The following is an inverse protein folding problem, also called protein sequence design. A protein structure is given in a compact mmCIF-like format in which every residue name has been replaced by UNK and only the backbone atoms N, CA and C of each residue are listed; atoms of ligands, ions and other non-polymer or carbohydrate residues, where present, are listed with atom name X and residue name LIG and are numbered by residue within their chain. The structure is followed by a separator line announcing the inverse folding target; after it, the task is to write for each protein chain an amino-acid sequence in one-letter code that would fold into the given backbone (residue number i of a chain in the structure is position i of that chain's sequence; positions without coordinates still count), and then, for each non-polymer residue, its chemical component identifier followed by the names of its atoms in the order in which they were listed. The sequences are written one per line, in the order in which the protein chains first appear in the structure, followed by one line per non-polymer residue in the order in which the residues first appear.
data_IF_405327838508
#
_entry.id   IF_405327838508
#
_cell.length_a   1.000
_cell.length_b   1.000
_cell.length_c   1.000
_cell.angle_alpha   90.00
_cell.angle_beta   90.00
_cell.angle_gamma   90.00
#
_symmetry.space_group_name_H-M   'P 1'
#
loop_
_entity.id
_entity.type
_entity.pdbx_description
1 polymer ?
#
# COMPACT_ATOMS: atom_id res chain seq x y z
N UNK A 1 -13.54 29.47 -31.40
CA UNK A 1 -12.14 29.31 -30.35
C UNK A 1 -12.14 28.02 -29.96
N UNK A 2 -11.89 27.21 -30.97
CA UNK A 2 -11.04 25.41 -30.00
C UNK A 2 -11.05 25.40 -28.71
N UNK A 3 -11.65 24.67 -28.11
CA UNK A 3 -11.38 24.57 -26.05
C UNK A 3 -9.64 23.53 -26.35
N UNK A 4 -9.02 24.12 -25.96
CA UNK A 4 -8.03 23.47 -25.23
C UNK A 4 -8.23 22.43 -24.20
N UNK A 5 -7.89 21.42 -24.44
CA UNK A 5 -8.55 20.25 -23.09
C UNK A 5 -7.51 20.71 -22.26
N UNK A 6 -7.71 20.93 -21.25
CA UNK A 6 -7.02 21.35 -20.14
C UNK A 6 -6.18 19.74 -20.07
N UNK A 7 -5.01 19.90 -20.37
CA UNK A 7 -3.70 18.36 -19.99
C UNK A 7 -3.75 18.81 -18.64
N UNK A 8 -3.70 17.88 -17.32
CA UNK A 8 -3.65 18.17 -16.64
C UNK A 8 -1.48 17.96 -16.78
N UNK A 9 -1.06 18.97 -15.69
CA UNK A 9 0.43 18.62 -15.74
C UNK A 9 0.43 17.05 -15.46
N UNK A 10 1.63 16.89 -15.93
CA UNK A 10 1.97 15.16 -15.35
C UNK A 10 2.66 15.69 -13.87
N UNK A 11 1.80 15.29 -12.93
CA UNK A 11 1.86 15.45 -11.55
C UNK A 11 3.16 14.35 -11.92
N UNK A 12 4.47 14.95 -11.09
CA UNK A 12 5.55 14.12 -10.64
C UNK A 12 5.22 12.75 -10.30
N UNK A 13 4.80 11.63 -11.02
CA UNK A 13 4.08 10.25 -10.64
C UNK A 13 5.55 10.06 -10.60
N UNK A 14 5.75 9.84 -9.31
CA UNK A 14 7.55 9.22 -8.71
C UNK A 14 7.12 7.86 -9.03
N UNK A 15 8.27 7.07 -9.26
CA UNK A 15 8.54 5.64 -9.96
C UNK A 15 7.36 4.93 -9.14
N UNK A 16 6.70 4.08 -10.18
CA UNK A 16 6.13 3.12 -9.34
C UNK A 16 6.04 2.43 -7.83
N UNK A 17 7.20 2.54 -7.45
CA UNK A 17 7.35 1.64 -5.96
C UNK A 17 7.20 3.26 -4.94
N UNK A 18 7.13 4.32 -5.60
CA UNK A 18 6.77 5.50 -5.16
C UNK A 18 5.14 6.20 -5.15
N UNK A 19 4.66 5.14 -5.61
CA UNK A 19 3.42 5.75 -6.06
C UNK A 19 2.53 4.44 -4.99
N UNK A 20 3.03 3.32 -4.96
CA UNK A 20 2.83 2.30 -4.35
C UNK A 20 3.02 2.54 -2.85
N UNK A 21 3.97 3.23 -2.64
CA UNK A 21 4.28 3.65 -1.38
C UNK A 21 3.64 4.23 -0.43
N UNK A 22 2.98 5.22 -1.51
CA UNK A 22 2.16 6.69 -1.22
C UNK A 22 0.74 6.15 -1.04
N UNK A 23 0.36 5.10 -1.49
CA UNK A 23 -0.64 4.30 -1.51
C UNK A 23 -0.98 3.74 -0.70
N UNK A 24 -0.21 3.00 0.10
CA UNK A 24 0.12 1.92 1.04
C UNK A 24 0.02 2.96 2.01
N UNK A 25 0.96 3.78 2.51
CA UNK A 25 0.77 4.81 3.30
C UNK A 25 -0.46 5.40 3.45
N UNK A 26 -1.18 5.58 2.86
CA UNK A 26 -3.24 6.20 2.46
C UNK A 26 -4.04 5.21 2.93
N UNK A 27 -3.73 3.97 2.80
CA UNK A 27 -4.01 2.96 3.04
C UNK A 27 -4.33 2.58 4.76
N UNK A 28 -3.10 2.66 5.39
CA UNK A 28 -2.83 2.29 6.28
C UNK A 28 -3.01 3.19 7.66
N UNK A 29 -3.34 4.41 6.89
CA UNK A 29 -3.46 5.80 7.58
C UNK A 29 -2.60 6.37 8.38
N UNK A 30 -2.53 7.48 8.68
CA UNK A 30 -1.28 7.87 9.66
C UNK A 30 -1.02 7.41 11.19
N UNK A 31 0.03 7.90 11.28
CA UNK A 31 0.78 7.20 13.41
C UNK A 31 0.39 8.51 14.02
N UNK A 32 -0.55 8.43 14.92
CA UNK A 32 -0.64 9.36 15.97
C UNK A 32 0.39 9.38 17.14
N UNK A 33 -0.41 8.07 17.60
CA UNK A 33 0.10 7.64 18.44
C UNK A 33 1.59 6.53 18.58
N UNK A 34 1.94 6.01 19.50
CA UNK A 34 3.25 5.13 19.39
C UNK A 34 2.01 3.65 18.82
N UNK A 35 1.02 3.19 19.55
CA UNK A 35 0.44 2.01 19.65
C UNK A 35 0.29 1.98 17.93
N UNK A 36 -0.31 2.89 17.44
CA UNK A 36 -0.82 2.86 15.99
C UNK A 36 0.44 2.32 14.81
N UNK A 37 1.63 2.50 15.20
CA UNK A 37 3.28 1.84 14.85
C UNK A 37 3.22 0.11 14.47
N UNK A 38 1.92 -0.39 15.89
CA UNK A 38 1.99 -2.30 15.88
C UNK A 38 1.24 -2.63 15.47
N UNK A 39 -0.31 -1.30 14.86
CA UNK A 39 -1.12 -1.32 14.44
C UNK A 39 -1.35 -1.28 12.81
N UNK A 40 -0.86 -0.55 12.46
CA UNK A 40 -0.21 0.22 11.21
C UNK A 40 0.49 -1.61 10.41
N UNK A 41 1.63 -2.21 11.27
CA UNK A 41 2.51 -3.18 10.98
C UNK A 41 1.23 -4.39 10.88
N UNK A 42 0.57 -4.67 11.65
CA UNK A 42 0.03 -5.62 11.02
C UNK A 42 -0.93 -5.66 10.27
N UNK A 43 -1.40 -4.67 10.17
CA UNK A 43 -2.56 -4.27 9.22
C UNK A 43 -1.87 -4.23 7.34
N UNK A 44 -0.68 -3.59 7.30
CA UNK A 44 0.18 -3.86 6.34
C UNK A 44 0.50 -5.63 5.53
N UNK A 45 0.82 -6.07 6.81
CA UNK A 45 1.45 -7.85 6.82
C UNK A 45 -0.23 -8.34 6.32
N UNK A 46 -1.32 -8.21 6.75
CA UNK A 46 -2.36 -8.05 6.09
C UNK A 46 -2.95 -8.12 5.15
N UNK A 47 -2.92 -7.23 4.70
CA UNK A 47 -2.93 -6.31 3.05
C UNK A 47 -2.14 -7.41 2.15
N UNK A 48 -0.95 -7.15 2.33
CA UNK A 48 0.08 -8.37 1.88
C UNK A 48 -0.23 -9.42 1.89
N UNK A 49 -0.46 -10.55 2.99
CA UNK A 49 -1.25 -11.79 2.70
C UNK A 49 -2.68 -11.78 1.50
N UNK A 50 -3.28 -10.70 2.08
CA UNK A 50 -4.88 -10.78 0.75
C UNK A 50 -4.35 -10.56 -0.50
N UNK A 51 -3.60 -9.59 -0.78
CA UNK A 51 -2.70 -9.15 -2.15
C UNK A 51 -1.80 -10.50 -2.93
N UNK A 52 -1.14 -11.27 -2.02
CA UNK A 52 -0.34 -12.65 -2.58
C UNK A 52 -1.55 -13.66 -2.65
N UNK A 53 -2.71 -13.91 -1.84
CA UNK A 53 -3.50 -14.75 -2.06
C UNK A 53 -4.34 -14.16 -3.13
N UNK A 54 -4.66 -13.20 -3.58
CA UNK A 54 -5.21 -12.78 -5.08
C UNK A 54 -4.33 -13.14 -6.14
N UNK A 55 -3.09 -12.92 -6.04
CA UNK A 55 -1.83 -13.66 -7.43
C UNK A 55 -1.88 -14.97 -7.22
N UNK A 56 -2.20 -15.47 -6.31
CA UNK A 56 -2.40 -17.22 -6.19
C UNK A 56 -0.46 -17.50 -5.45
N UNK A 57 -0.13 -16.93 -5.08
CA UNK A 57 0.81 -16.77 -4.29
C UNK A 57 1.16 -17.27 -2.98
N UNK A 58 0.64 -18.42 -2.75
CA UNK A 58 0.48 -19.57 -1.48
C UNK A 58 1.56 -19.27 -0.47
N UNK A 59 2.84 -19.92 -0.67
CA UNK A 59 3.71 -20.08 -0.53
C UNK A 59 3.88 -18.36 0.53
N UNK A 60 4.44 -17.34 -0.12
CA UNK A 60 4.28 -15.93 0.13
C UNK A 60 3.35 -15.69 0.86
N UNK A 61 2.08 -15.91 1.06
CA UNK A 61 0.97 -15.58 1.87
C UNK A 61 1.13 -16.01 2.84
N UNK A 62 1.54 -17.66 3.47
CA UNK A 62 1.57 -17.90 4.72
C UNK A 62 2.74 -17.77 5.40
N UNK A 63 4.21 -17.15 4.59
CA UNK A 63 4.95 -16.49 5.01
C UNK A 63 4.72 -15.02 5.96
N UNK A 64 4.27 -14.19 4.98
CA UNK A 64 3.35 -12.55 5.66
C UNK A 64 2.54 -13.17 6.86
N UNK A 65 1.73 -13.94 6.61
CA UNK A 65 0.31 -14.47 7.85
C UNK A 65 1.47 -14.84 9.19
N UNK A 66 2.50 -15.94 9.10
CA UNK A 66 3.12 -16.16 10.27
C UNK A 66 4.37 -14.65 11.27
N UNK A 67 4.47 -14.06 10.03
CA UNK A 67 5.00 -12.72 10.77
C UNK A 67 3.62 -11.69 11.62
N UNK A 68 2.57 -12.01 11.33
CA UNK A 68 1.58 -11.37 11.86
C UNK A 68 1.56 -12.58 13.48
N UNK A 69 1.73 -13.36 13.84
CA UNK A 69 1.12 -14.36 14.89
C UNK A 69 2.46 -14.12 15.54
N UNK A 70 3.44 -13.96 15.25
CA UNK A 70 4.73 -14.03 16.39
C UNK A 70 5.16 -12.60 16.61
#
# INVERSE_FOLDING_TARGET
MKGQAYRFPPTDIGSEAQTWDRAVARLLGPVVVPADRERRRSDALALAAAALRAAEADDLTAQAQQRITV
#
